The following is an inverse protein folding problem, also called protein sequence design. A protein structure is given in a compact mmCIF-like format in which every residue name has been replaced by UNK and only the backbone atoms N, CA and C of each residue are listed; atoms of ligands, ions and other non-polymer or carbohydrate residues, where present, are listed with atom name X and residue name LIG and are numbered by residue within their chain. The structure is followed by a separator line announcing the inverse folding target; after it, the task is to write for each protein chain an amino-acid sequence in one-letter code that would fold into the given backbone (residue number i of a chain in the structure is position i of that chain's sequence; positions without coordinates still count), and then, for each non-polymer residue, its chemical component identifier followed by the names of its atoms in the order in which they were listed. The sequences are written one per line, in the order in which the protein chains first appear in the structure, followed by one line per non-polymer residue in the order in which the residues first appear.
data_IF_128371609261
#
_entry.id   IF_128371609261
#
_cell.length_a   1.000
_cell.length_b   1.000
_cell.length_c   1.000
_cell.angle_alpha   90.00
_cell.angle_beta   90.00
_cell.angle_gamma   90.00
#
_symmetry.space_group_name_H-M   'P 1'
#
loop_
_entity.id
_entity.type
_entity.pdbx_description
1 polymer ?
#
# COMPACT_ATOMS: atom_id res chain seq x y z
N UNK A 1 -20.51 29.04 14.09
CA UNK A 1 -20.61 28.93 12.61
C UNK A 1 -19.27 28.57 12.13
N UNK A 2 -19.76 27.01 12.04
CA UNK A 2 -18.74 26.06 11.54
C UNK A 2 -18.99 25.22 10.45
N UNK A 3 -19.20 25.61 9.07
CA UNK A 3 -19.29 24.77 8.13
C UNK A 3 -17.98 24.81 6.56
N UNK A 4 -17.92 24.28 6.35
CA UNK A 4 -17.71 23.96 4.97
C UNK A 4 -16.49 24.86 4.59
N UNK A 5 -15.12 25.04 4.87
CA UNK A 5 -14.09 25.45 4.24
C UNK A 5 -13.30 24.51 3.48
N UNK A 6 -13.63 23.47 2.77
CA UNK A 6 -13.14 22.20 2.13
C UNK A 6 -13.05 22.50 0.73
N UNK A 7 -12.20 23.58 0.69
CA UNK A 7 -11.63 24.17 -0.78
C UNK A 7 -11.52 23.01 -1.71
N UNK A 8 -12.09 23.09 -2.99
CA UNK A 8 -11.82 22.42 -4.41
C UNK A 8 -10.06 23.29 -4.70
N UNK A 9 -9.47 21.64 -4.86
CA UNK A 9 -7.72 22.00 -5.40
C UNK A 9 -6.86 21.30 -4.72
N UNK A 10 -6.29 20.93 -5.83
CA UNK A 10 -4.98 20.05 -5.21
C UNK A 10 -5.23 18.65 -4.97
N UNK A 11 -4.92 17.87 -6.14
CA UNK A 11 -4.97 15.73 -5.57
C UNK A 11 -6.52 15.58 -5.47
N UNK A 12 -6.70 14.82 -6.70
CA UNK A 12 -7.95 14.05 -6.57
C UNK A 12 -8.46 12.63 -5.43
N UNK A 13 -8.61 13.03 -4.06
CA UNK A 13 -8.48 12.27 -3.21
C UNK A 13 -9.39 11.86 -3.09
N UNK A 14 -9.70 10.09 -3.77
CA UNK A 14 -11.02 9.44 -4.07
C UNK A 14 -11.35 8.53 -2.98
N UNK A 15 -11.69 8.76 -1.92
CA UNK A 15 -12.33 7.82 -0.64
C UNK A 15 -12.94 6.94 -1.48
N UNK A 16 -12.70 5.38 -1.61
CA UNK A 16 -14.00 4.34 -2.21
C UNK A 16 -14.65 4.33 -0.78
N UNK A 17 -15.74 4.09 -0.90
CA UNK A 17 -16.99 3.71 -0.12
C UNK A 17 -17.22 2.38 -0.22
N UNK A 18 -16.79 1.54 1.15
CA UNK A 18 -16.25 0.06 1.30
C UNK A 18 -17.18 -0.68 1.58
N UNK A 19 -18.30 -1.02 0.81
CA UNK A 19 -19.16 -2.41 0.75
C UNK A 19 -18.65 -3.07 -0.32
N UNK A 20 -17.72 -3.56 -0.33
CA UNK A 20 -17.17 -4.79 -0.69
C UNK A 20 -17.30 -6.38 -0.12
N UNK A 21 -18.12 -7.17 -0.55
CA UNK A 21 -18.44 -8.21 0.25
C UNK A 21 -17.95 -9.47 0.23
N UNK A 22 -16.00 -8.93 0.04
CA UNK A 22 -15.06 -10.20 0.33
C UNK A 22 -14.61 -9.90 1.63
N UNK A 23 -14.13 -11.30 2.57
CA UNK A 23 -13.61 -11.39 3.55
C UNK A 23 -11.99 -12.65 3.51
N UNK A 24 -11.30 -12.58 4.73
CA UNK A 24 -10.53 -13.48 4.71
C UNK A 24 -11.11 -14.85 4.56
N UNK A 25 -12.22 -16.06 4.21
CA UNK A 25 -12.63 -17.00 4.14
C UNK A 25 -12.48 -16.81 2.39
N UNK A 26 -12.85 -15.91 1.79
CA UNK A 26 -12.77 -16.10 0.32
C UNK A 26 -11.69 -15.90 -0.58
N UNK A 27 -10.79 -15.16 0.08
CA UNK A 27 -9.68 -15.24 -0.33
C UNK A 27 -8.85 -16.60 -0.01
N UNK A 28 -8.18 -16.80 -1.48
CA UNK A 28 -7.55 -17.94 -1.56
C UNK A 28 -6.33 -17.85 -1.48
N UNK A 29 -5.52 -18.35 -0.51
CA UNK A 29 -4.33 -18.00 -0.46
C UNK A 29 -3.69 -19.12 1.19
N UNK A 30 -2.72 -19.37 1.18
CA UNK A 30 -1.93 -20.21 1.96
C UNK A 30 -2.35 -19.66 3.29
N UNK A 31 -3.05 -21.30 4.04
CA UNK A 31 -3.66 -20.84 5.30
C UNK A 31 -2.66 -20.61 6.71
N UNK A 32 -1.52 -20.60 6.63
CA UNK A 32 -0.51 -19.88 7.65
C UNK A 32 -0.24 -18.59 7.60
N UNK A 33 -0.56 -18.29 6.38
CA UNK A 33 -0.29 -16.91 6.05
C UNK A 33 -1.17 -16.17 6.25
N UNK A 34 -2.18 -16.84 6.02
CA UNK A 34 -3.79 -16.42 6.34
C UNK A 34 -3.85 -15.94 8.02
N UNK A 35 -3.45 -16.92 8.75
CA UNK A 35 -3.42 -16.74 10.37
C UNK A 35 -2.45 -15.68 10.71
N UNK A 36 -1.39 -15.63 10.17
CA UNK A 36 -0.45 -14.75 10.41
C UNK A 36 -0.88 -13.38 10.48
N UNK A 37 -1.07 -12.89 9.12
CA UNK A 37 -2.04 -11.71 8.63
C UNK A 37 -3.42 -11.32 9.97
N UNK A 38 -3.87 -11.86 10.34
CA UNK A 38 -4.75 -12.10 11.18
C UNK A 38 -4.98 -12.13 11.96
N UNK A 39 -3.54 -12.60 12.85
CA UNK A 39 -3.43 -12.16 14.22
C UNK A 39 -2.42 -11.04 14.61
N UNK A 40 -1.65 -10.59 13.17
CA UNK A 40 -0.87 -9.46 13.45
C UNK A 40 -2.18 -8.11 13.42
N UNK A 41 -3.04 -8.25 12.38
CA UNK A 41 -3.80 -6.95 12.54
C UNK A 41 -4.69 -7.04 13.72
N UNK A 42 -5.30 -7.84 14.69
CA UNK A 42 -5.72 -8.27 16.16
C UNK A 42 -4.84 -7.58 17.07
N UNK A 43 -3.31 -7.83 16.83
CA UNK A 43 -2.23 -7.64 17.61
C UNK A 43 -2.10 -5.80 17.50
N UNK A 44 -2.32 -5.61 16.19
CA UNK A 44 -2.18 -4.01 16.28
C UNK A 44 -3.61 -3.38 16.75
N UNK A 45 -4.56 -3.92 16.25
CA UNK A 45 -5.75 -3.55 17.19
C UNK A 45 -5.74 -3.00 18.58
N UNK A 46 -5.15 -4.71 19.43
CA UNK A 46 -4.84 -4.38 21.13
C UNK A 46 -4.18 -3.49 21.46
N UNK A 47 -2.95 -3.23 20.73
CA UNK A 47 -1.94 -2.56 21.19
C UNK A 47 -2.25 -1.05 21.10
N UNK A 48 -3.29 -0.30 20.73
CA UNK A 48 -3.61 1.13 20.88
C UNK A 48 -3.65 1.95 21.93
N UNK A 49 -3.67 1.24 22.61
CA UNK A 49 -3.39 2.11 24.13
C UNK A 49 -2.09 1.64 24.78
N UNK A 50 -1.12 0.95 24.36
CA UNK A 50 0.51 0.85 24.87
C UNK A 50 0.84 1.50 23.79
N UNK A 51 0.30 1.81 23.03
CA UNK A 51 1.36 3.03 21.62
C UNK A 51 0.57 4.34 22.30
N UNK A 52 0.09 4.59 22.90
CA UNK A 52 -0.76 5.99 23.01
C UNK A 52 0.16 5.97 24.65
N UNK A 53 -0.49 5.42 25.50
CA UNK A 53 0.78 5.34 26.23
C UNK A 53 2.00 5.57 26.21
N UNK A 54 3.11 5.43 25.46
CA UNK A 54 4.68 5.42 24.91
C UNK A 54 4.14 6.40 24.25
N UNK A 55 3.60 7.63 24.11
CA UNK A 55 3.63 8.23 23.25
C UNK A 55 4.22 7.94 21.45
N UNK A 56 3.89 6.72 21.22
CA UNK A 56 4.05 6.58 19.91
C UNK A 56 3.59 6.61 18.89
N UNK A 57 3.36 6.52 18.05
CA UNK A 57 2.33 7.05 16.65
C UNK A 57 1.68 5.21 16.16
N UNK A 58 0.45 5.13 16.62
CA UNK A 58 0.34 3.96 16.29
C UNK A 58 -0.17 3.69 14.89
N UNK A 59 0.67 3.14 14.78
CA UNK A 59 0.54 2.83 12.79
C UNK A 59 1.28 1.15 12.44
N UNK A 60 1.07 0.59 11.49
CA UNK A 60 1.27 -0.49 11.04
C UNK A 60 1.12 -0.19 9.54
N UNK A 61 2.66 -0.64 9.02
CA UNK A 61 2.69 -1.05 7.42
C UNK A 61 2.69 -2.26 7.00
N UNK A 62 2.52 -2.80 5.81
CA UNK A 62 2.50 -3.82 4.96
C UNK A 62 3.44 -3.80 3.88
N UNK A 63 4.04 -4.23 3.64
CA UNK A 63 4.54 -4.25 2.02
C UNK A 63 3.90 -6.12 1.44
N UNK A 64 3.47 -5.43 0.31
CA UNK A 64 3.41 -6.82 -0.40
C UNK A 64 3.85 -6.66 -1.59
N UNK A 65 4.44 -7.81 -1.65
CA UNK A 65 5.54 -8.55 -3.20
C UNK A 65 5.51 -9.23 -3.80
N UNK A 66 5.87 -9.94 -5.15
CA UNK A 66 5.59 -10.78 -5.80
C UNK A 66 5.00 -10.86 -7.28
N UNK A 67 4.64 -12.48 -8.12
CA UNK A 67 4.39 -11.72 -9.17
C UNK A 67 2.89 -11.02 -9.58
N UNK A 68 3.27 -10.33 -10.78
CA UNK A 68 1.59 -10.20 -11.15
C UNK A 68 0.27 -11.31 -11.07
N UNK A 69 -1.06 -10.73 -10.92
CA UNK A 69 -2.00 -11.09 -11.09
C UNK A 69 -2.00 -12.61 -9.35
N UNK A 70 -1.17 -12.75 -8.55
CA UNK A 70 -0.59 -13.28 -7.17
C UNK A 70 -2.21 -12.75 -6.13
N UNK A 71 -3.20 -11.80 -6.62
CA UNK A 71 -3.91 -11.25 -5.82
C UNK A 71 -3.23 -10.41 -4.30
N UNK A 72 -2.43 -9.74 -4.74
CA UNK A 72 -1.80 -8.60 -3.76
C UNK A 72 -2.61 -7.80 -3.17
N UNK A 73 -3.09 -6.87 -3.93
CA UNK A 73 -4.17 -5.68 -4.12
C UNK A 73 -5.64 -6.49 -3.56
N UNK A 74 -5.30 -7.43 -4.08
CA UNK A 74 -7.24 -8.12 -3.93
C UNK A 74 -7.06 -8.68 -1.59
N UNK A 75 -5.91 -9.06 -1.32
CA UNK A 75 -5.51 -8.85 0.04
C UNK A 75 -5.75 -7.37 1.28
N UNK A 76 -6.04 -6.44 0.46
CA UNK A 76 -6.34 -5.28 1.04
C UNK A 76 -7.50 -5.19 1.14
N UNK A 77 -8.72 -5.72 0.73
CA UNK A 77 -10.06 -6.26 0.70
C UNK A 77 -10.35 -6.66 1.79
N UNK A 78 -10.22 -7.78 2.18
CA UNK A 78 -10.05 -8.78 3.73
C UNK A 78 -10.14 -7.66 4.86
N UNK A 79 -8.37 -7.29 4.94
CA UNK A 79 -8.21 -6.46 5.93
C UNK A 79 -8.68 -5.26 6.02
N UNK A 80 -9.25 -4.57 5.13
CA UNK A 80 -10.18 -3.52 5.11
C UNK A 80 -11.89 -3.83 6.04
N UNK A 81 -12.15 -4.65 5.41
CA UNK A 81 -13.69 -5.42 6.42
C UNK A 81 -13.21 -5.91 7.68
N UNK A 82 -12.04 -6.66 7.89
CA UNK A 82 -11.98 -6.98 9.16
C UNK A 82 -11.20 -6.01 10.54
N UNK A 83 -10.82 -4.82 9.93
CA UNK A 83 -10.18 -3.84 10.79
C UNK A 83 -11.83 -2.92 10.76
N UNK A 84 -12.79 -2.95 10.23
CA UNK A 84 -13.58 -1.54 9.66
C UNK A 84 -13.04 -0.33 9.82
N UNK A 85 -11.98 -0.21 8.60
CA UNK A 85 -11.31 0.89 8.15
C UNK A 85 -11.66 1.09 7.03
N UNK A 86 -11.55 2.42 6.59
CA UNK A 86 -12.08 2.92 5.19
C UNK A 86 -10.85 2.88 4.35
N UNK A 87 -10.53 2.41 3.02
CA UNK A 87 -9.50 2.29 2.18
C UNK A 87 -9.71 3.45 1.33
N UNK A 88 -8.53 3.45 1.33
CA UNK A 88 -7.95 5.33 0.45
C UNK A 88 -6.64 4.79 0.06
N UNK A 89 -7.04 5.16 -1.91
CA UNK A 89 -6.18 4.51 -2.79
C UNK A 89 -5.17 5.88 -2.92
N UNK A 90 -4.02 5.87 -3.13
CA UNK A 90 -2.85 6.96 -3.00
C UNK A 90 -2.10 6.95 -4.39
N UNK A 91 -2.42 7.53 -5.31
CA UNK A 91 -2.11 8.11 -6.39
C UNK A 91 -0.26 8.61 -6.70
N UNK A 92 0.66 8.21 -6.75
CA UNK A 92 1.80 8.54 -6.46
C UNK A 92 2.18 9.76 -7.99
N UNK A 93 1.24 9.53 -8.53
CA UNK A 93 1.89 10.27 -9.70
C UNK A 93 0.72 11.69 -9.86
N UNK A 94 -0.09 11.64 -8.90
CA UNK A 94 -1.02 13.15 -8.86
C UNK A 94 0.13 14.00 -7.50
N UNK A 95 0.80 13.75 -7.00
CA UNK A 95 1.24 14.06 -6.01
C UNK A 95 2.29 15.11 -5.85
N UNK A 96 2.28 16.25 -6.81
CA UNK A 96 3.13 17.10 -7.25
C UNK A 96 3.66 17.82 -5.62
N UNK A 97 2.80 17.92 -4.85
CA UNK A 97 3.41 18.99 -3.49
C UNK A 97 3.17 17.69 -2.32
N UNK A 98 4.27 17.77 -1.84
CA UNK A 98 4.64 17.28 -0.62
C UNK A 98 3.55 18.40 0.75
N UNK A 99 3.29 19.22 0.34
CA UNK A 99 1.89 19.64 1.43
C UNK A 99 0.41 19.40 1.48
N UNK A 100 0.36 19.11 0.00
CA UNK A 100 -1.16 18.04 0.41
C UNK A 100 -0.87 16.90 0.66
N UNK A 101 -0.42 15.72 0.47
CA UNK A 101 -0.06 14.89 1.05
C UNK A 101 0.21 14.85 2.91
N UNK A 102 1.27 15.97 3.32
CA UNK A 102 0.97 16.16 4.50
C UNK A 102 -0.49 16.71 5.36
N UNK A 103 -1.36 17.38 4.33
CA UNK A 103 -2.52 17.95 4.97
C UNK A 103 -3.74 17.11 5.21
N UNK A 104 -3.95 15.88 3.71
CA UNK A 104 -4.47 14.34 3.82
C UNK A 104 -4.69 14.14 5.36
N UNK A 105 -3.03 13.10 4.96
CA UNK A 105 -2.60 12.47 5.67
C UNK A 105 -3.18 13.05 7.84
N UNK A 106 -3.28 14.32 7.87
CA UNK A 106 -3.11 14.94 8.81
C UNK A 106 -5.21 15.06 9.34
N UNK A 107 -5.90 15.30 7.96
CA UNK A 107 -7.54 15.97 8.34
C UNK A 107 -7.92 14.02 8.25
N UNK A 108 -7.26 13.23 8.01
CA UNK A 108 -7.54 12.04 7.99
C UNK A 108 -8.30 10.95 9.38
N UNK A 109 -9.54 10.50 9.29
CA UNK A 109 -9.89 9.38 10.51
C UNK A 109 -8.76 8.78 11.28
N UNK A 110 -9.04 8.12 12.45
CA UNK A 110 -7.71 7.32 13.38
C UNK A 110 -8.04 5.93 12.74
N UNK A 111 -8.86 5.68 11.41
CA UNK A 111 -9.46 3.88 11.32
C UNK A 111 -9.34 3.64 9.73
N UNK A 112 -7.89 4.01 8.97
CA UNK A 112 -7.68 4.09 7.57
C UNK A 112 -6.75 2.85 7.49
N UNK A 113 -7.26 2.72 6.08
CA UNK A 113 -5.90 1.96 5.14
C UNK A 113 -5.56 2.43 4.03
N UNK A 114 -4.54 3.26 3.48
CA UNK A 114 -3.70 3.78 2.79
C UNK A 114 -3.13 2.60 1.78
N UNK A 115 -3.32 2.89 0.84
CA UNK A 115 -3.48 1.75 -0.63
C UNK A 115 -2.21 2.96 -1.37
N UNK A 116 -1.09 1.79 -1.81
CA UNK A 116 0.19 2.65 -2.35
C UNK A 116 0.56 1.36 -3.39
N UNK A 117 0.05 1.69 -4.71
CA UNK A 117 0.52 0.66 -5.96
C UNK A 117 1.62 1.03 -7.14
N UNK A 118 1.94 0.19 -7.31
CA UNK A 118 3.34 0.48 -8.72
C UNK A 118 4.37 1.17 -7.95
N UNK A 119 5.10 1.16 -6.43
CA UNK A 119 5.78 1.76 -5.81
C UNK A 119 7.35 2.04 -6.33
N UNK A 120 7.71 0.46 -7.34
CA UNK A 120 9.14 0.07 -8.05
C UNK A 120 9.07 0.50 -9.81
N UNK A 121 7.40 1.13 -10.14
CA UNK A 121 7.67 1.09 -11.26
C UNK A 121 8.29 2.40 -11.96
N UNK A 122 8.56 3.28 -10.93
CA UNK A 122 9.43 4.66 -11.50
C UNK A 122 10.87 4.17 -11.52
N UNK A 123 11.42 3.32 -11.04
CA UNK A 123 12.74 2.95 -11.27
C UNK A 123 12.97 2.29 -12.38
N UNK A 124 12.49 1.84 -13.21
CA UNK A 124 12.49 1.08 -14.52
C UNK A 124 13.10 2.04 -15.87
N UNK A 125 14.14 3.26 -15.61
CA UNK A 125 14.15 4.07 -16.55
C UNK A 125 16.04 4.44 -16.56
N UNK A 126 16.56 3.89 -15.64
CA UNK A 126 17.98 3.62 -15.65
C UNK A 126 18.57 2.38 -15.60
N UNK A 127 18.25 1.86 -16.92
CA UNK A 127 19.01 0.56 -17.00
C UNK A 127 19.04 0.36 -18.81
N UNK A 128 19.89 0.73 -19.54
CA UNK A 128 20.20 0.52 -20.79
C UNK A 128 21.68 0.76 -20.89
N UNK A 129 22.15 -0.27 -21.84
CA UNK A 129 23.43 -0.37 -22.77
C UNK A 129 24.46 -0.11 -21.59
N UNK A 130 24.89 -0.98 -20.58
CA UNK A 130 26.73 -1.42 -21.16
C UNK A 130 26.35 -2.93 -21.84
N UNK A 131 27.66 -3.09 -22.52
CA UNK A 131 27.58 -3.88 -23.38
C UNK A 131 28.08 -5.63 -23.46
N UNK A 132 27.35 -6.43 -23.89
CA UNK A 132 27.57 -7.54 -23.85
C UNK A 132 28.28 -8.13 -25.51
N UNK A 133 29.76 -7.20 -25.38
CA UNK A 133 29.96 -7.20 -26.62
C UNK A 133 30.99 -8.51 -27.29
N UNK A 134 30.20 -9.54 -27.85
CA UNK A 134 30.44 -10.34 -28.69
C UNK A 134 31.43 -11.56 -28.69
N UNK A 135 31.47 -12.82 -28.40
CA UNK A 135 32.24 -13.55 -28.05
C UNK A 135 32.06 -14.94 -29.04
N UNK A 136 32.93 -13.93 -30.39
CA UNK A 136 33.62 -14.96 -31.30
C UNK A 136 34.46 -14.14 -31.98
N UNK A 137 35.86 -14.77 -32.91
CA UNK A 137 36.17 -15.75 -33.07
C UNK A 137 37.65 -16.01 -33.72
N UNK A 138 37.60 -17.24 -34.58
CA UNK A 138 37.27 -18.37 -34.82
C UNK A 138 38.96 -19.19 -34.67
N UNK A 139 38.98 -20.73 -35.33
CA UNK A 139 40.30 -21.74 -34.63
C UNK A 139 41.23 -21.63 -35.62
N UNK A 140 42.00 -21.88 -35.44
CA UNK A 140 43.63 -22.88 -35.45
C UNK A 140 44.93 -22.80 -34.37
N UNK A 141 44.83 -24.26 -33.82
CA UNK A 141 45.72 -25.17 -34.91
C UNK A 141 46.70 -24.90 -35.44
N UNK A 142 48.21 -24.94 -34.90
CA UNK A 142 49.33 -25.14 -35.36
C UNK A 142 50.10 -25.32 -33.88
#
# INVERSE_FOLDING_TARGET
MDDDYCGRGGGDWRCINFDHPVTFDKLAMDPNLKQAIIDDLDRFVRRKDYYRKLGKAWKRGYLLYGPPGTGQSSLIVPMANYLRFDVYDLDLTSLYHKQELRRTLHCTTSKLIIVIEDIDCSSQMHNREMEYSGLSDNTKVA
#
